data_IF_156686302783
#
_entry.id   IF_156686302783
#
_cell.length_a   1.000
_cell.length_b   1.000
_cell.length_c   1.000
_cell.angle_alpha   90.00
_cell.angle_beta   90.00
_cell.angle_gamma   90.00
#
_symmetry.space_group_name_H-M   'P 1'
#
loop_
_entity.id
_entity.type
_entity.pdbx_description
1 polymer ?
#
# COMPACT_ATOMS: atom_id res chain seq x y z
N UNK A 1 -7.21 1.09 0.65
CA UNK A 1 -5.77 1.93 1.31
C UNK A 1 -6.83 2.89 3.03
N UNK A 2 -5.95 2.64 3.76
CA UNK A 2 -6.29 3.19 5.13
C UNK A 2 -5.52 4.48 5.39
N UNK A 3 -5.62 5.57 6.03
CA UNK A 3 -4.63 6.76 6.54
C UNK A 3 -5.08 6.38 8.19
N UNK A 4 -4.29 6.31 9.29
CA UNK A 4 -4.07 6.40 10.35
C UNK A 4 -3.67 8.12 10.91
N UNK A 5 -4.65 8.39 11.57
CA UNK A 5 -4.22 9.72 12.30
C UNK A 5 -4.45 9.94 13.70
N UNK A 6 -4.12 10.54 14.55
CA UNK A 6 -4.47 10.71 15.74
C UNK A 6 -6.33 11.21 15.89
N UNK A 7 -6.72 11.43 14.88
CA UNK A 7 -8.16 11.61 14.49
C UNK A 7 -8.98 10.44 14.17
N UNK A 8 -7.83 9.27 13.94
CA UNK A 8 -9.04 8.25 13.58
C UNK A 8 -8.75 7.81 12.00
N UNK A 9 -9.14 6.40 12.20
CA UNK A 9 -8.55 5.79 11.06
C UNK A 9 -9.66 6.23 9.77
N UNK A 10 -9.02 6.37 8.85
CA UNK A 10 -9.86 7.01 7.08
C UNK A 10 -9.26 5.89 5.88
N UNK A 11 -10.47 5.99 4.99
CA UNK A 11 -10.59 5.15 3.76
C UNK A 11 -9.61 6.70 3.43
N UNK A 12 -9.13 6.17 1.58
CA UNK A 12 -8.46 6.98 0.98
C UNK A 12 -9.47 8.20 0.68
N UNK A 13 -10.68 8.40 0.07
CA UNK A 13 -11.80 9.44 -0.33
C UNK A 13 -12.27 9.99 0.75
N UNK A 14 -12.43 9.57 2.19
CA UNK A 14 -13.59 9.93 3.09
C UNK A 14 -12.84 11.41 4.06
N UNK A 15 -13.50 11.76 4.42
CA UNK A 15 -13.31 12.95 5.21
C UNK A 15 -13.95 12.75 6.66
N UNK A 16 -14.47 11.88 7.14
CA UNK A 16 -14.61 11.36 8.28
C UNK A 16 -14.21 9.60 8.65
N UNK A 17 -13.76 9.59 9.69
CA UNK A 17 -13.14 8.26 10.28
C UNK A 17 -13.83 6.90 9.76
N UNK A 18 -13.85 6.05 9.09
CA UNK A 18 -14.44 4.67 8.64
C UNK A 18 -14.57 3.45 9.74
N UNK A 19 -15.86 3.71 9.76
CA UNK A 19 -16.55 2.43 10.16
C UNK A 19 -17.07 0.85 9.77
N UNK A 20 -16.14 0.78 8.77
CA UNK A 20 -15.96 -0.36 7.59
C UNK A 20 -15.95 -1.83 8.22
N UNK A 21 -16.28 -3.05 8.31
CA UNK A 21 -16.29 -3.95 8.83
C UNK A 21 -14.94 -4.49 8.49
N UNK A 22 -13.94 -4.83 7.12
CA UNK A 22 -13.09 -4.72 7.18
C UNK A 22 -11.56 -3.76 7.42
N UNK A 23 -12.16 -2.95 8.12
CA UNK A 23 -11.22 -1.87 9.04
C UNK A 23 -11.31 -1.72 10.42
N UNK A 24 -12.00 -3.17 11.26
CA UNK A 24 -12.15 -3.47 12.57
C UNK A 24 -10.66 -3.92 13.18
N UNK A 25 -10.36 -4.45 12.59
CA UNK A 25 -8.89 -5.19 13.51
C UNK A 25 -7.61 -3.65 13.20
N UNK A 26 -7.82 -2.69 12.23
CA UNK A 26 -7.10 -1.86 12.27
C UNK A 26 -7.24 -0.24 12.60
N UNK A 27 -9.09 -0.58 13.00
CA UNK A 27 -9.12 0.39 14.36
C UNK A 27 -8.88 0.25 15.77
N UNK A 28 -8.80 -1.53 16.08
CA UNK A 28 -8.73 -1.92 17.72
C UNK A 28 -6.66 -1.35 17.87
N UNK A 29 -6.20 -1.84 16.25
CA UNK A 29 -4.74 -1.12 16.74
C UNK A 29 -4.57 0.16 16.68
N UNK A 30 -5.39 0.54 16.10
CA UNK A 30 -4.98 2.27 15.84
C UNK A 30 -5.35 3.13 17.60
N UNK A 31 -6.25 2.32 18.42
CA UNK A 31 -6.54 2.76 19.53
C UNK A 31 -5.35 2.42 20.80
N UNK A 32 -4.18 2.05 19.95
CA UNK A 32 -3.52 1.74 20.88
C UNK A 32 -2.12 2.86 21.07
N UNK A 33 -2.37 3.13 19.01
CA UNK A 33 -1.18 4.27 19.19
C UNK A 33 -1.50 5.53 18.96
N UNK A 34 -2.62 5.87 18.99
CA UNK A 34 -3.56 6.93 18.44
C UNK A 34 -2.89 8.23 19.37
N UNK A 35 -2.50 8.04 20.69
CA UNK A 35 -2.00 9.15 21.72
C UNK A 35 -0.55 9.77 20.93
N UNK A 36 0.23 8.87 20.43
CA UNK A 36 1.72 8.67 19.86
C UNK A 36 1.86 9.02 18.54
N UNK A 37 0.71 9.01 18.13
CA UNK A 37 0.95 9.63 16.40
C UNK A 37 1.14 10.87 16.00
N UNK A 38 0.86 12.12 16.76
CA UNK A 38 1.42 13.78 16.90
C UNK A 38 0.60 14.15 15.82
N UNK A 39 0.95 14.75 14.79
CA UNK A 39 1.34 15.30 13.41
C UNK A 39 1.34 13.97 12.12
N UNK A 40 1.86 12.82 12.70
CA UNK A 40 2.39 11.72 11.79
C UNK A 40 0.77 11.23 11.17
N UNK A 41 1.15 11.25 10.12
CA UNK A 41 -0.28 10.76 9.04
C UNK A 41 0.18 9.12 8.38
N UNK A 42 -0.08 7.91 8.75
CA UNK A 42 0.39 6.79 8.54
C UNK A 42 -0.54 6.14 7.18
N UNK A 43 0.25 5.96 5.87
CA UNK A 43 -0.78 5.47 4.96
C UNK A 43 -0.52 4.11 4.70
N UNK A 44 -1.30 3.05 4.46
CA UNK A 44 -1.00 1.46 3.98
C UNK A 44 -2.11 1.36 3.24
N UNK A 45 -1.78 0.04 2.90
CA UNK A 45 -2.80 -1.19 1.95
C UNK A 45 -3.35 -2.25 3.20
N UNK A 46 -4.74 -1.65 3.13
CA UNK A 46 -5.34 -2.93 4.17
C UNK A 46 -5.82 -3.98 3.08
N UNK A 47 -5.24 -5.38 3.59
CA UNK A 47 -5.27 -6.36 2.56
C UNK A 47 -6.75 -7.48 3.73
N UNK A 48 -7.21 -6.66 4.18
CA UNK A 48 -8.52 -7.49 4.68
C UNK A 48 -9.36 -7.87 4.04
N UNK A 49 -9.90 -7.80 3.18
CA UNK A 49 -10.72 -8.01 2.39
C UNK A 49 -10.35 -8.07 0.51
N UNK A 50 -10.21 -9.77 0.43
CA UNK A 50 -10.13 -9.99 -0.93
C UNK A 50 -10.86 -8.97 -1.69
N UNK A 51 -9.53 -8.58 -3.01
CA UNK A 51 -10.72 -8.15 -4.05
C UNK A 51 -9.62 -8.58 -5.14
N UNK A 52 -8.75 -7.82 -6.09
CA UNK A 52 -8.83 -8.90 -7.47
C UNK A 52 -7.43 -9.71 -7.36
N UNK A 53 -6.97 -9.94 -5.85
CA UNK A 53 -6.00 -11.10 -5.68
C UNK A 53 -6.09 -11.20 -4.73
N UNK A 54 -5.91 -12.72 -4.19
CA UNK A 54 -5.60 -13.35 -2.75
C UNK A 54 -4.81 -13.51 -2.72
N UNK A 55 -4.09 -12.94 -1.23
CA UNK A 55 -2.67 -13.05 -0.88
C UNK A 55 -3.07 -14.21 0.07
N UNK A 56 -1.97 -15.19 -0.04
CA UNK A 56 -1.78 -16.79 0.66
C UNK A 56 -1.12 -16.69 1.98
N UNK A 57 -0.45 -15.94 2.37
CA UNK A 57 0.83 -15.93 3.02
C UNK A 57 1.29 -13.97 3.57
N UNK A 58 0.09 -13.73 4.29
CA UNK A 58 -0.03 -12.25 4.61
C UNK A 58 0.41 -12.69 6.34
N UNK A 59 1.20 -11.94 7.12
CA UNK A 59 1.70 -11.83 8.44
C UNK A 59 0.43 -11.09 9.02
N UNK A 60 -0.21 -10.03 7.98
CA UNK A 60 -0.91 -8.95 9.07
C UNK A 60 -1.93 -8.74 7.29
N UNK A 61 -2.69 -8.09 7.83
CA UNK A 61 -3.96 -7.38 7.27
C UNK A 61 -3.71 -6.05 6.63
N UNK A 62 -2.68 -4.89 7.25
CA UNK A 62 -2.21 -3.79 7.05
C UNK A 62 -0.97 -3.41 7.11
N UNK A 63 -0.38 -3.10 5.67
CA UNK A 63 1.54 -2.69 5.44
C UNK A 63 1.02 -1.10 5.03
N UNK A 64 2.84 -0.81 5.96
CA UNK A 64 2.40 0.90 5.27
C UNK A 64 3.18 0.98 3.92
N UNK A 65 3.28 1.94 3.78
CA UNK A 65 3.47 2.07 2.11
C UNK A 65 4.25 4.01 2.46
N UNK A 66 4.11 4.53 3.06
CA UNK A 66 4.30 6.06 3.38
C UNK A 66 3.61 6.54 4.48
N UNK A 67 4.34 7.74 4.66
CA UNK A 67 4.18 8.52 6.21
C UNK A 67 4.50 9.76 5.89
N UNK A 68 3.53 10.60 6.62
CA UNK A 68 3.37 12.21 6.31
C UNK A 68 3.53 12.49 7.26
N UNK A 69 4.31 13.95 7.22
CA UNK A 69 4.31 14.85 8.60
C UNK A 69 4.01 16.17 8.29
N UNK A 70 2.76 16.69 8.68
CA UNK A 70 2.23 18.42 8.06
C UNK A 70 2.57 17.96 6.15
N UNK A 71 3.09 19.19 5.48
CA UNK A 71 3.60 19.32 4.30
C UNK A 71 4.35 18.67 3.47
N UNK A 72 4.89 17.74 4.30
CA UNK A 72 5.96 16.15 3.54
C UNK A 72 5.70 15.07 3.86
N UNK A 73 5.83 14.80 2.65
CA UNK A 73 6.11 13.22 2.72
C UNK A 73 7.66 12.48 3.39
N UNK A 74 7.60 11.72 4.15
CA UNK A 74 8.77 11.30 4.71
C UNK A 74 9.59 10.62 3.38
N UNK A 75 10.57 10.24 4.13
CA UNK A 75 11.59 9.44 3.35
C UNK A 75 11.87 8.30 3.19
N UNK A 76 11.79 6.71 2.46
CA UNK A 76 11.68 5.55 2.87
C UNK A 76 12.29 5.11 4.01
N UNK A 77 13.03 5.62 4.17
CA UNK A 77 14.07 4.84 5.56
C UNK A 77 13.39 5.84 7.13
N UNK A 78 12.70 6.58 6.88
CA UNK A 78 11.99 7.06 8.09
C UNK A 78 10.42 6.44 7.81
N UNK A 79 10.17 6.22 6.66
CA UNK A 79 8.48 5.08 6.44
C UNK A 79 9.46 3.91 7.41
N UNK A 80 10.31 3.20 7.02
CA UNK A 80 10.33 1.71 7.77
C UNK A 80 10.74 2.34 9.63
N UNK A 81 11.48 3.63 9.43
CA UNK A 81 11.70 3.74 11.25
C UNK A 81 10.05 3.76 11.85
N UNK A 82 8.80 5.33 11.55
CA UNK A 82 7.58 4.91 11.62
C UNK A 82 6.89 3.96 11.74
N UNK A 83 6.53 2.69 10.90
CA UNK A 83 6.29 1.48 10.55
C UNK A 83 7.08 0.59 12.10
N UNK A 84 7.81 0.59 11.88
CA UNK A 84 8.44 -0.40 13.26
C UNK A 84 8.24 -0.22 14.86
N UNK A 85 8.58 1.68 14.80
CA UNK A 85 8.31 2.67 15.67
C UNK A 85 6.55 1.77 16.72
N UNK A 86 5.73 1.58 15.20
CA UNK A 86 4.57 1.14 15.52
C UNK A 86 4.09 -0.14 15.59
N UNK A 87 5.23 -0.59 15.40
CA UNK A 87 5.00 -1.96 14.98
C UNK A 87 3.90 -2.51 13.75
N UNK A 88 4.23 -1.72 12.42
CA UNK A 88 3.54 -2.22 11.75
C UNK A 88 4.30 -2.63 10.20
N UNK A 89 4.34 -3.60 9.78
CA UNK A 89 5.03 -3.60 8.76
C UNK A 89 4.93 -2.69 7.86
N UNK A 90 5.69 -3.24 6.95
CA UNK A 90 5.77 -2.17 5.26
C UNK A 90 5.50 -2.62 3.94
N UNK A 91 4.96 -2.33 3.33
CA UNK A 91 4.62 -2.94 2.22
C UNK A 91 6.11 -3.10 1.55
N UNK A 92 6.33 -4.55 0.68
CA UNK A 92 7.66 -5.50 -0.11
C UNK A 92 8.29 -4.26 -0.56
N UNK A 93 9.71 -4.05 -0.41
CA UNK A 93 10.47 -3.76 -0.91
C UNK A 93 11.02 -4.22 -2.26
N UNK A 94 10.78 -4.52 -3.40
CA UNK A 94 11.07 -5.12 -4.40
C UNK A 94 12.98 -4.54 -5.11
N UNK A 95 13.46 -3.32 -5.15
CA UNK A 95 14.33 -2.88 -5.48
C UNK A 95 14.53 -1.41 -5.54
N UNK A 96 15.74 -1.23 -5.30
CA UNK A 96 16.29 0.44 -4.78
C UNK A 96 17.33 0.44 -6.41
N UNK A 97 16.72 1.43 -6.96
CA UNK A 97 17.94 1.63 -7.79
C UNK A 97 18.08 3.26 -7.98
N UNK A 98 19.58 3.06 -8.51
CA UNK A 98 20.46 4.93 -8.99
C UNK A 98 19.60 5.07 -10.40
N UNK A 99 18.79 6.30 -10.28
CA UNK A 99 18.08 6.28 -11.83
C UNK A 99 19.17 7.09 -12.48
N UNK A 100 20.04 7.87 -12.00
CA UNK A 100 20.84 8.38 -12.78
C UNK A 100 21.53 8.21 -14.07
N UNK A 101 21.86 6.69 -13.96
CA UNK A 101 22.46 5.62 -14.98
C UNK A 101 21.41 4.47 -15.80
N UNK A 102 20.12 5.07 -15.78
CA UNK A 102 18.91 4.15 -16.53
C UNK A 102 18.41 5.27 -17.29
N UNK A 103 18.05 4.41 -18.69
CA UNK A 103 17.27 5.17 -19.42
C UNK A 103 15.79 5.18 -19.06
N UNK A 104 15.04 5.71 -19.15
CA UNK A 104 13.57 6.09 -19.43
C UNK A 104 12.66 4.88 -19.46
N UNK A 105 13.62 4.00 -20.85
CA UNK A 105 13.00 2.80 -21.17
C UNK A 105 13.41 1.67 -20.56
N UNK A 106 14.89 1.28 -20.22
CA UNK A 106 15.27 0.53 -19.25
C UNK A 106 14.33 0.70 -17.73
N UNK A 107 14.20 1.47 -17.35
CA UNK A 107 13.17 1.45 -16.25
C UNK A 107 12.05 1.15 -16.13
N UNK A 108 11.22 1.59 -17.47
CA UNK A 108 9.97 1.38 -17.70
C UNK A 108 9.84 -0.37 -17.89
N UNK A 109 10.98 -0.92 -18.62
CA UNK A 109 11.07 -2.33 -18.53
C UNK A 109 11.41 -3.79 -17.67
N UNK A 110 12.18 -2.69 -16.44
CA UNK A 110 12.23 -3.33 -15.27
C UNK A 110 11.21 -2.97 -14.28
N UNK A 111 10.13 -2.36 -14.33
CA UNK A 111 8.73 -2.17 -13.84
C UNK A 111 7.87 -3.10 -14.27
N UNK A 112 7.70 -3.48 -15.51
CA UNK A 112 6.60 -4.37 -16.19
C UNK A 112 7.45 -5.32 -15.93
N UNK A 113 8.59 -6.02 -16.05
CA UNK A 113 9.46 -7.37 -15.41
C UNK A 113 8.82 -7.69 -14.05
N UNK A 114 9.17 -6.50 -13.14
CA UNK A 114 8.66 -6.83 -12.21
C UNK A 114 7.32 -7.53 -11.74
N UNK A 115 6.55 -6.70 -12.40
CA UNK A 115 5.01 -6.09 -12.38
C UNK A 115 4.58 -8.32 -12.64
N UNK A 116 5.27 -8.65 -14.19
CA UNK A 116 4.94 -10.38 -14.31
C UNK A 116 5.78 -11.32 -13.13
N UNK A 117 6.42 -10.50 -12.50
CA UNK A 117 7.06 -11.89 -11.22
C UNK A 117 5.16 -12.08 -10.37
N UNK A 118 5.20 -13.47 -9.24
CA UNK A 118 4.44 -13.67 -8.90
C UNK A 118 4.43 -12.62 -7.25
N UNK A 119 3.68 -12.58 -6.61
CA UNK A 119 3.67 -11.57 -5.44
C UNK A 119 4.20 -12.00 -3.83
N UNK A 120 5.13 -10.97 -3.40
CA UNK A 120 5.65 -12.27 -2.30
C UNK A 120 5.35 -12.32 -1.09
N UNK A 121 3.87 -12.26 -1.24
CA UNK A 121 2.26 -12.71 -0.25
C UNK A 121 1.86 -14.47 -1.06
N UNK A 122 1.99 -14.53 -2.17
CA UNK A 122 1.54 -15.60 -2.54
C UNK A 122 0.88 -15.59 -3.32
N UNK A 123 0.36 -14.40 -4.27
CA UNK A 123 -0.62 -14.04 -5.29
C UNK A 123 -1.22 -15.38 -5.96
N UNK A 124 -2.85 -15.37 -5.55
CA UNK A 124 -3.82 -16.37 -6.23
C UNK A 124 -4.92 -15.31 -7.16
N UNK A 125 -5.40 -16.61 -8.21
CA UNK A 125 -6.84 -15.49 -8.82
C UNK A 125 -8.01 -16.11 -8.15
N UNK A 126 -8.53 -15.42 -7.11
CA UNK A 126 -9.78 -15.68 -6.50
C UNK A 126 -10.72 -16.35 -7.68
N UNK A 127 -10.67 -16.09 -9.00
CA UNK A 127 -11.75 -16.47 -9.47
C UNK A 127 -11.29 -17.83 -10.06
N UNK A 128 -10.10 -18.41 -10.37
CA UNK A 128 -10.00 -19.38 -11.00
C UNK A 128 -9.39 -20.04 -9.86
N UNK A 129 -8.33 -19.69 -8.81
CA UNK A 129 -7.73 -20.13 -7.48
C UNK A 129 -6.60 -20.75 -8.42
N UNK A 130 -6.20 -20.09 -9.50
CA UNK A 130 -4.61 -20.22 -10.16
C UNK A 130 -3.72 -19.39 -9.48
N UNK A 131 -2.13 -19.91 -9.55
CA UNK A 131 -1.31 -18.98 -9.02
C UNK A 131 -1.10 -17.46 -10.30
N UNK A 132 -1.10 -16.72 -9.79
CA UNK A 132 -0.77 -15.00 -10.87
C UNK A 132 0.30 -14.12 -10.17
N UNK A 133 0.55 -13.49 -11.35
CA UNK A 133 1.31 -12.42 -10.90
C UNK A 133 1.34 -11.10 -10.28
N UNK A 134 1.73 -10.67 -9.58
CA UNK A 134 1.70 -9.39 -8.42
C UNK A 134 0.84 -8.26 -9.45
N UNK A 135 -0.57 -7.43 -9.11
CA UNK A 135 -1.62 -6.78 -9.25
C UNK A 135 -0.86 -5.11 -10.41
N UNK A 136 0.37 -5.31 -9.85
CA UNK A 136 1.58 -4.10 -10.22
C UNK A 136 2.43 -3.87 -9.39
N UNK A 137 3.07 -2.35 -9.64
CA UNK A 137 4.31 -2.00 -9.03
C UNK A 137 4.29 -0.58 -8.69
N UNK A 138 4.52 -0.40 -7.72
CA UNK A 138 4.91 1.12 -7.11
C UNK A 138 5.64 1.78 -7.26
N UNK A 139 6.44 2.78 -7.58
CA UNK A 139 7.97 3.24 -8.03
C UNK A 139 7.75 4.71 -7.32
N UNK A 140 8.80 4.43 -6.54
CA UNK A 140 8.99 6.29 -5.60
C UNK A 140 10.16 6.79 -5.40
N UNK A 141 10.33 8.08 -4.94
CA UNK A 141 11.35 8.79 -4.56
C UNK A 141 11.61 8.23 -3.71
N UNK A 142 12.42 7.84 -3.14
CA UNK A 142 13.07 7.03 -1.46
C UNK A 142 13.31 8.51 -1.02
N UNK A 143 14.05 9.72 -1.38
CA UNK A 143 13.86 10.36 -0.61
C UNK A 143 12.35 11.32 -0.13
N UNK A 144 12.39 12.87 0.75
CA UNK A 144 11.76 13.37 1.42
C UNK A 144 10.90 14.44 0.25
N UNK A 145 10.01 14.46 -0.07
CA UNK A 145 9.13 15.63 -0.85
C UNK A 145 8.14 15.86 -0.27
N UNK A 146 7.90 17.09 -0.16
CA UNK A 146 6.82 18.13 -0.46
C UNK A 146 5.48 17.50 -0.96
N UNK A 147 4.21 17.53 0.23
CA UNK A 147 2.98 17.06 -0.53
C UNK A 147 2.56 17.28 -1.71
N UNK A 148 2.79 18.74 -2.17
CA UNK A 148 2.54 19.15 -3.52
C UNK A 148 3.43 18.41 -4.97
N UNK A 149 4.30 17.61 -4.37
CA UNK A 149 5.48 17.44 -5.46
C UNK A 149 4.80 15.63 -5.92
N UNK A 150 3.90 15.25 -5.20
CA UNK A 150 3.61 13.34 -4.87
C UNK A 150 3.73 13.46 -6.51
N UNK A 151 2.51 13.89 -7.46
CA UNK A 151 2.76 13.17 -8.67
C UNK A 151 4.30 13.33 -9.32
N UNK A 152 5.06 13.79 -9.19
CA UNK A 152 6.68 13.56 -9.31
C UNK A 152 7.22 12.49 -9.12
N UNK A 153 6.88 12.12 -7.96
CA UNK A 153 7.76 11.55 -6.90
C UNK A 153 6.91 9.78 -7.01
N UNK A 154 6.00 9.47 -7.35
CA UNK A 154 5.23 8.79 -7.32
C UNK A 154 4.35 8.17 -8.33
N UNK A 155 4.58 6.95 -9.02
CA UNK A 155 4.08 6.30 -10.07
C UNK A 155 3.63 5.22 -9.66
N UNK A 156 2.69 4.35 -10.36
CA UNK A 156 1.76 3.40 -10.26
C UNK A 156 1.92 2.50 -11.67
N UNK A 157 2.39 1.71 -11.70
CA UNK A 157 1.75 0.48 -13.03
C UNK A 157 0.91 -0.79 -12.29
N UNK A 158 -0.59 -1.16 -13.43
CA UNK A 158 -1.00 -1.72 -13.00
C UNK A 158 -0.93 -2.46 -14.50
N UNK A 159 -1.12 -4.39 -14.02
CA UNK A 159 -0.65 -4.57 -15.67
C UNK A 159 -2.55 -4.93 -15.94
N UNK A 160 -2.32 -4.72 -17.06
CA UNK A 160 -3.97 -5.14 -17.86
C UNK A 160 -4.59 -6.79 -17.47
N UNK A 161 -5.84 -6.01 -17.39
CA UNK A 161 -7.23 -7.15 -16.82
C UNK A 161 -6.75 -7.92 -15.40
N UNK A 162 -5.93 -7.19 -14.66
CA UNK A 162 -5.93 -7.48 -13.20
C UNK A 162 -7.56 -7.25 -12.65
N UNK A 163 -9.00 -6.69 -12.87
CA UNK A 163 -9.96 -6.62 -12.49
C UNK A 163 -10.78 -7.28 -13.37
N UNK A 164 -11.67 -8.37 -13.38
CA UNK A 164 -12.06 -9.24 -14.02
C UNK A 164 -13.64 -9.04 -13.75
N UNK A 165 -14.29 -8.22 -13.23
CA UNK A 165 -15.53 -7.66 -12.89
C UNK A 165 -16.22 -6.04 -12.36
N UNK A 166 -17.03 -5.79 -13.03
CA UNK A 166 -18.00 -4.52 -13.23
C UNK A 166 -18.68 -4.57 -12.01
N UNK A 167 -18.20 -5.58 -10.98
CA UNK A 167 -19.02 -5.36 -9.96
C UNK A 167 -17.65 -4.85 -8.54
N UNK A 168 -18.94 -4.07 -8.08
CA UNK A 168 -18.06 -3.11 -6.74
C UNK A 168 -17.80 -4.09 -5.67
N UNK A 169 -16.02 -4.38 -5.27
CA UNK A 169 -15.73 -5.50 -4.34
C UNK A 169 -16.57 -5.31 -2.85
N UNK A 170 -16.91 -4.08 -2.58
CA UNK A 170 -17.66 -3.41 -1.42
C UNK A 170 -19.29 -4.75 -0.97
N UNK A 171 -19.71 -5.05 -2.27
CA UNK A 171 -21.06 -6.00 -2.44
C UNK A 171 -20.64 -7.19 -1.72
N UNK A 172 -19.90 -8.08 -2.41
CA UNK A 172 -19.55 -9.42 -1.91
C UNK A 172 -17.89 -9.44 -1.61
N UNK A 173 -17.94 -8.64 -0.73
CA UNK A 173 -16.37 -8.92 -0.24
C UNK A 173 -16.18 -9.91 0.80
N UNK A 174 -14.89 -10.76 0.65
CA UNK A 174 -14.66 -12.01 1.49
C UNK A 174 -13.11 -11.46 2.21
N UNK A 175 -12.82 -11.89 3.33
CA UNK A 175 -11.72 -12.02 4.63
C UNK A 175 -10.93 -12.66 3.67
N UNK A 176 -9.24 -12.08 3.34
CA UNK A 176 -8.02 -12.84 3.33
C UNK A 176 -7.93 -13.44 4.29
#
# INVERSE_FOLDING_TARGET
NNCLTRHGVFARSRAAPTTSPWTRELRERWELMKNDLGDIEIFGENLYAIHSIEYRKLETHFYVFAVRCLDQWLSWEEVKFYAALFDLPTVPELRVETVERLTREALQQQVVSLAQEPGVFGTRDPQTGADCTREGVVTRNIGEYPVSEFARNVFKYVRKGHVKTDEHWTRNWKRA
#
